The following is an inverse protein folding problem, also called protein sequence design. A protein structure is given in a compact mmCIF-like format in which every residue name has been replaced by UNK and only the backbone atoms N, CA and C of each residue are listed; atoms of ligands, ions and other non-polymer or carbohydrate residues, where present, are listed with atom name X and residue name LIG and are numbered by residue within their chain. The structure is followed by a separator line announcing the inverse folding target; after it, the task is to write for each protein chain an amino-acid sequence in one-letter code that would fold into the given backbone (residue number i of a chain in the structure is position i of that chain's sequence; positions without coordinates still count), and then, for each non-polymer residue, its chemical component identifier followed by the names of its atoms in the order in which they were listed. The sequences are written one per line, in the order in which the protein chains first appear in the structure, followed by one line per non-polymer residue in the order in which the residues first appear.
data_IF_125717115975
#
_entry.id   IF_125717115975
#
_cell.length_a   1.000
_cell.length_b   1.000
_cell.length_c   1.000
_cell.angle_alpha   90.00
_cell.angle_beta   90.00
_cell.angle_gamma   90.00
#
_symmetry.space_group_name_H-M   'P 1'
#
loop_
_entity.id
_entity.type
_entity.pdbx_description
1 polymer ?
#
# COMPACT_ATOMS: atom_id res chain seq x y z
N UNK A 1 -22.41 25.49 -14.41
CA UNK A 1 -22.61 24.93 -13.48
C UNK A 1 -21.89 24.29 -12.80
N UNK A 2 -21.94 24.46 -11.60
CA UNK A 2 -21.29 23.55 -10.68
C UNK A 2 -21.61 22.24 -9.86
N UNK A 3 -21.77 21.17 -9.97
CA UNK A 3 -22.13 19.88 -10.09
C UNK A 3 -21.07 19.70 -8.77
N UNK A 4 -21.98 18.93 -7.68
CA UNK A 4 -21.22 18.61 -5.67
C UNK A 4 -20.55 17.07 -6.21
N UNK A 5 -19.36 17.39 -6.75
CA UNK A 5 -18.31 16.05 -6.96
C UNK A 5 -18.20 15.07 -5.67
N UNK A 6 -19.30 14.47 -5.18
CA UNK A 6 -19.65 13.74 -3.66
C UNK A 6 -18.51 13.02 -4.00
N UNK A 7 -17.97 12.49 -5.13
CA UNK A 7 -16.95 10.79 -5.32
C UNK A 7 -15.56 11.43 -4.48
N UNK A 8 -15.53 12.61 -5.24
CA UNK A 8 -14.49 13.40 -4.72
C UNK A 8 -14.00 14.04 -3.30
N UNK A 9 -15.24 13.99 -2.69
CA UNK A 9 -15.65 14.67 -1.43
C UNK A 9 -15.26 13.75 -1.07
N UNK A 10 -15.76 12.31 -1.01
CA UNK A 10 -15.90 10.89 -0.22
C UNK A 10 -14.06 10.55 -0.45
N UNK A 11 -13.63 10.69 -1.47
CA UNK A 11 -11.76 10.42 -1.04
C UNK A 11 -11.38 11.63 -0.20
N UNK A 12 -11.59 12.52 -0.04
CA UNK A 12 -10.68 13.40 0.49
C UNK A 12 -10.79 12.92 1.88
N UNK A 13 -12.03 12.63 2.41
CA UNK A 13 -12.46 12.39 3.47
C UNK A 13 -12.14 11.30 4.05
N UNK A 14 -12.00 10.12 3.13
CA UNK A 14 -11.28 8.79 3.33
C UNK A 14 -10.15 8.72 3.80
N UNK A 15 -8.96 9.68 2.94
CA UNK A 15 -7.51 9.87 3.24
C UNK A 15 -7.20 10.81 4.49
N UNK A 16 -8.14 11.86 4.97
CA UNK A 16 -8.02 12.18 6.04
C UNK A 16 -7.92 10.75 7.17
N UNK A 17 -8.76 9.88 7.11
CA UNK A 17 -8.49 8.62 7.78
C UNK A 17 -7.38 8.30 8.00
N UNK A 18 -6.74 8.14 6.51
CA UNK A 18 -5.29 7.72 6.57
C UNK A 18 -4.57 8.68 7.20
N UNK A 19 -4.73 9.75 7.40
CA UNK A 19 -3.78 10.78 8.00
C UNK A 19 -3.91 10.60 9.37
N UNK A 20 -5.06 10.61 9.97
CA UNK A 20 -5.36 9.96 11.67
C UNK A 20 -4.85 8.92 11.82
N UNK A 21 -4.91 7.57 11.01
CA UNK A 21 -3.99 6.37 11.84
C UNK A 21 -2.41 6.46 11.45
N UNK A 22 -1.62 7.67 10.44
CA UNK A 22 -0.54 7.86 10.37
C UNK A 22 0.04 8.45 11.47
N UNK A 23 -1.23 9.90 11.83
CA UNK A 23 -0.52 10.92 12.74
C UNK A 23 -0.68 9.59 14.42
N UNK A 24 -1.36 8.58 14.52
CA UNK A 24 -1.41 7.60 15.78
C UNK A 24 -0.23 6.80 15.59
N UNK A 25 0.15 6.26 14.42
CA UNK A 25 1.62 5.49 14.43
C UNK A 25 2.69 6.61 14.40
N UNK A 26 2.54 7.51 13.95
CA UNK A 26 4.11 8.82 14.46
C UNK A 26 4.11 8.88 15.69
N UNK A 27 2.89 9.20 16.77
CA UNK A 27 3.19 9.37 18.06
C UNK A 27 2.97 8.12 18.98
N UNK A 28 2.32 7.07 18.40
CA UNK A 28 2.23 5.77 19.64
C UNK A 28 3.06 4.76 18.94
N UNK A 29 3.24 4.98 17.86
CA UNK A 29 4.20 3.63 16.70
C UNK A 29 3.09 2.46 16.64
N UNK A 30 3.48 1.14 16.36
CA UNK A 30 2.68 0.48 15.81
C UNK A 30 2.85 -0.75 16.69
N UNK A 31 1.68 -1.75 16.97
CA UNK A 31 1.72 -2.71 18.07
C UNK A 31 2.91 -3.61 16.97
N UNK A 32 3.29 -4.65 17.58
CA UNK A 32 3.76 -5.99 17.03
C UNK A 32 3.44 -6.75 16.44
N UNK A 33 1.63 -6.48 16.18
CA UNK A 33 1.33 -7.40 15.32
C UNK A 33 0.62 -6.26 14.34
N UNK A 34 0.89 -5.37 14.57
CA UNK A 34 -0.26 -4.10 13.67
C UNK A 34 0.67 -3.71 12.57
N UNK A 35 0.24 -3.58 11.52
CA UNK A 35 1.04 -3.00 10.24
C UNK A 35 0.36 -2.52 9.48
N UNK A 36 0.70 -1.30 8.45
CA UNK A 36 -0.25 -0.52 7.25
C UNK A 36 0.95 -0.79 6.11
N UNK A 37 -0.41 -1.44 5.14
CA UNK A 37 0.15 -1.13 3.37
C UNK A 37 -0.50 -0.31 2.65
N UNK A 38 0.50 0.63 2.39
CA UNK A 38 0.23 1.56 1.59
C UNK A 38 0.52 1.66 0.24
N UNK A 39 -0.46 1.34 -0.98
CA UNK A 39 0.19 2.12 -1.92
C UNK A 39 -0.29 3.02 -2.86
N UNK A 40 0.27 3.48 -3.58
CA UNK A 40 0.55 4.83 -4.16
C UNK A 40 0.91 4.96 -5.60
N UNK A 41 0.61 5.60 -6.49
CA UNK A 41 1.29 5.85 -7.74
C UNK A 41 2.22 6.14 -7.61
N UNK A 42 3.61 5.76 -8.22
CA UNK A 42 5.12 6.14 -7.92
C UNK A 42 5.37 7.52 -9.01
N UNK A 43 4.57 7.29 -10.14
CA UNK A 43 4.61 8.45 -10.85
C UNK A 43 4.39 9.98 -10.42
N UNK A 44 3.49 10.07 -9.59
CA UNK A 44 2.90 11.16 -9.12
C UNK A 44 3.79 12.56 -8.80
N UNK A 45 3.39 13.42 -9.21
CA UNK A 45 4.41 14.60 -8.30
C UNK A 45 4.45 14.40 -6.86
N UNK A 46 5.38 15.14 -6.59
CA UNK A 46 5.51 15.16 -5.07
C UNK A 46 5.76 13.83 -4.67
N UNK A 47 5.44 12.94 -4.92
CA UNK A 47 5.77 11.55 -4.80
C UNK A 47 7.64 11.23 -5.07
N UNK A 48 8.66 11.35 -3.12
CA UNK A 48 10.19 11.20 -3.61
C UNK A 48 10.31 9.67 -3.02
N UNK A 49 10.80 8.93 -4.54
CA UNK A 49 11.66 7.76 -4.20
C UNK A 49 12.78 7.65 -5.07
N UNK A 50 13.75 6.74 -4.11
CA UNK A 50 14.79 6.51 -4.63
C UNK A 50 14.72 5.94 -6.46
N UNK A 51 15.33 6.41 -7.29
CA UNK A 51 15.25 5.89 -8.62
C UNK A 51 15.30 4.71 -9.12
N UNK A 52 16.00 3.76 -8.04
CA UNK A 52 15.84 2.39 -8.70
C UNK A 52 14.92 1.89 -8.06
N UNK A 53 13.80 2.61 -7.36
CA UNK A 53 12.28 1.92 -6.99
C UNK A 53 11.21 2.45 -7.91
N UNK A 54 11.80 3.61 -8.34
CA UNK A 54 11.03 4.18 -9.64
C UNK A 54 10.69 3.13 -10.69
N UNK A 55 11.87 2.86 -11.21
CA UNK A 55 12.31 2.14 -12.00
C UNK A 55 11.79 0.50 -11.78
N UNK A 56 11.79 0.09 -10.82
CA UNK A 56 11.29 -1.24 -10.30
C UNK A 56 9.71 -1.54 -10.27
N UNK A 57 9.03 -0.03 -10.04
CA UNK A 57 8.03 0.05 -9.61
C UNK A 57 7.29 1.42 -10.34
N UNK A 58 7.19 1.17 -11.88
CA UNK A 58 6.74 2.10 -12.54
C UNK A 58 5.70 2.99 -12.42
N UNK A 59 4.79 1.92 -11.99
CA UNK A 59 3.00 2.79 -11.75
C UNK A 59 2.72 3.03 -10.63
N UNK A 60 2.74 1.81 -9.82
CA UNK A 60 2.76 1.56 -8.28
C UNK A 60 3.16 0.78 -7.63
N UNK A 61 3.00 1.28 -6.30
CA UNK A 61 4.22 0.63 -4.87
C UNK A 61 3.64 0.91 -4.34
N UNK A 62 3.81 -0.38 -3.60
CA UNK A 62 3.30 -0.60 -1.90
C UNK A 62 4.08 -0.75 -1.04
N UNK A 63 4.60 -0.34 -0.28
CA UNK A 63 5.04 -0.13 0.95
C UNK A 63 4.23 -0.38 2.50
N UNK A 64 5.08 -1.27 3.15
CA UNK A 64 5.03 -1.97 4.34
C UNK A 64 5.47 -1.10 5.68
N UNK A 65 4.44 -0.32 6.49
CA UNK A 65 4.75 0.05 7.72
C UNK A 65 4.80 -1.01 8.89
N UNK A 66 5.62 -1.24 9.37
CA UNK A 66 5.38 -2.36 10.42
C UNK A 66 6.73 -2.46 11.44
N UNK A 67 7.83 -3.32 11.48
CA UNK A 67 8.35 -3.34 12.49
C UNK A 67 9.96 -2.38 11.73
N UNK A 68 10.14 -2.11 10.87
CA UNK A 68 11.25 -1.30 9.85
C UNK A 68 11.27 -0.13 9.57
N UNK A 69 10.56 0.98 10.42
CA UNK A 69 10.70 2.15 9.38
C UNK A 69 10.54 3.26 10.63
N UNK A 70 11.48 4.33 10.20
CA UNK A 70 11.66 5.39 11.05
C UNK A 70 11.13 6.22 10.74
N UNK A 71 11.38 7.83 11.54
CA UNK A 71 11.20 9.08 10.91
C UNK A 71 9.90 9.44 10.63
N UNK A 72 8.65 8.96 10.90
CA UNK A 72 7.74 9.00 10.49
C UNK A 72 7.29 10.34 10.37
N UNK A 73 6.82 11.14 9.43
CA UNK A 73 6.27 12.39 9.72
C UNK A 73 5.16 12.79 8.92
N UNK A 74 4.14 13.05 9.19
CA UNK A 74 3.07 13.12 8.90
C UNK A 74 2.09 14.89 8.96
N UNK A 75 2.04 15.21 7.44
CA UNK A 75 1.81 16.36 7.45
C UNK A 75 0.31 16.60 7.23
N UNK A 76 -0.52 17.76 6.72
CA UNK A 76 -1.83 17.91 5.97
C UNK A 76 -1.43 17.11 5.15
N UNK A 77 -0.75 17.45 3.91
CA UNK A 77 -0.95 16.83 2.23
C UNK A 77 -0.24 16.09 2.11
N UNK A 78 1.10 15.51 3.01
CA UNK A 78 1.88 14.34 2.51
C UNK A 78 2.61 13.32 3.92
N UNK A 79 3.21 12.34 3.65
CA UNK A 79 3.79 11.89 5.08
C UNK A 79 4.95 11.48 4.48
N UNK A 80 6.08 11.56 4.98
CA UNK A 80 7.25 10.80 5.06
C UNK A 80 7.64 9.49 6.04
N UNK A 81 8.65 9.52 5.36
CA UNK A 81 8.99 7.56 5.93
C UNK A 81 10.67 7.26 5.86
N UNK A 82 11.10 6.56 6.48
CA UNK A 82 12.68 5.93 6.58
C UNK A 82 12.29 4.58 6.44
N UNK A 83 12.42 3.90 5.28
CA UNK A 83 12.39 2.58 4.90
C UNK A 83 13.79 2.07 4.37
N UNK A 84 13.78 0.40 4.43
CA UNK A 84 14.62 -0.07 4.35
C UNK A 84 14.80 -0.97 3.15
N UNK A 85 14.97 -0.82 2.31
CA UNK A 85 15.30 -1.05 0.74
C UNK A 85 16.53 -1.60 0.45
N UNK A 86 16.77 -3.15 0.29
CA UNK A 86 18.00 -3.88 0.13
C UNK A 86 18.98 -3.63 0.88
N UNK A 87 18.57 -3.46 2.17
CA UNK A 87 19.60 -3.31 3.36
C UNK A 87 19.65 -2.08 3.44
N UNK A 88 19.36 -1.09 2.65
CA UNK A 88 19.71 0.42 2.86
C UNK A 88 18.63 1.20 3.27
N UNK A 89 18.84 2.19 4.25
CA UNK A 89 17.59 3.01 4.42
C UNK A 89 17.40 4.09 3.83
N UNK A 90 16.34 4.33 2.63
CA UNK A 90 15.86 5.65 2.29
C UNK A 90 14.50 6.41 2.80
N UNK A 91 14.85 7.96 2.38
CA UNK A 91 13.69 8.68 2.88
C UNK A 91 12.96 8.67 1.79
N UNK A 92 11.12 8.46 2.29
CA UNK A 92 10.71 8.31 0.91
C UNK A 92 9.16 9.31 1.19
N UNK A 93 8.33 10.36 0.71
CA UNK A 93 7.50 10.95 0.61
C UNK A 93 6.43 10.32 -0.14
N UNK A 94 4.99 10.19 0.33
CA UNK A 94 3.93 10.45 -0.34
C UNK A 94 3.07 11.26 -0.08
N UNK A 95 2.61 12.05 -1.18
CA UNK A 95 1.48 12.64 -1.08
C UNK A 95 -0.18 12.34 -0.60
N UNK A 96 -0.47 12.81 0.21
CA UNK A 96 -2.06 11.90 0.10
C UNK A 96 -3.04 11.26 -1.42
N UNK A 97 -2.61 12.74 -1.82
CA UNK A 97 -3.57 12.36 -3.23
C UNK A 97 -2.89 11.52 -4.11
N UNK A 98 -1.68 10.97 -3.78
CA UNK A 98 -1.17 10.23 -4.66
C UNK A 98 -1.78 8.13 -3.89
N UNK A 99 -2.46 8.38 -2.99
CA UNK A 99 -3.16 7.34 -2.67
C UNK A 99 -3.95 6.41 -3.52
N UNK A 100 -3.60 4.93 -3.37
CA UNK A 100 -4.63 4.25 -3.96
C UNK A 100 -5.23 3.35 -3.34
N UNK A 101 -4.48 2.48 -2.56
CA UNK A 101 -5.13 1.80 -0.96
C UNK A 101 -4.67 1.60 0.04
N UNK A 102 -4.91 1.80 1.29
CA UNK A 102 -4.50 1.67 2.30
C UNK A 102 -5.02 0.41 3.01
N UNK A 103 -4.39 -0.82 3.98
CA UNK A 103 -5.15 -1.46 4.84
C UNK A 103 -4.44 -1.96 6.08
N UNK A 104 -4.93 -2.18 7.25
CA UNK A 104 -4.67 -2.15 8.08
C UNK A 104 -5.15 -4.03 8.44
N UNK A 105 -4.90 -5.08 8.28
CA UNK A 105 -4.69 -6.36 8.11
C UNK A 105 -4.80 -6.30 9.37
N UNK A 106 -4.60 -6.23 10.62
CA UNK A 106 -4.90 -6.86 12.02
C UNK A 106 -6.56 -5.89 12.42
N UNK A 107 -6.61 -5.35 11.17
CA UNK A 107 -8.16 -4.97 11.83
C UNK A 107 -9.30 -5.64 10.99
N UNK A 108 -8.74 -5.38 9.84
CA UNK A 108 -9.79 -6.09 8.77
C UNK A 108 -9.69 -4.79 7.66
N UNK A 109 -9.08 -3.87 8.52
CA UNK A 109 -9.54 -2.47 7.59
C UNK A 109 -9.09 -2.39 6.34
N UNK A 110 -9.56 -1.97 5.28
CA UNK A 110 -8.93 -1.50 3.91
C UNK A 110 -9.91 -0.19 3.09
N UNK A 111 -9.11 0.92 3.03
CA UNK A 111 -9.49 1.69 1.76
C UNK A 111 -8.76 1.69 0.58
N UNK A 112 -9.76 1.94 -0.39
CA UNK A 112 -9.37 2.03 -1.71
C UNK A 112 -9.74 3.44 -2.28
N UNK A 113 -9.21 4.28 -3.20
CA UNK A 113 -9.37 5.39 -3.82
C UNK A 113 -9.81 5.52 -4.62
N UNK A 114 -10.66 6.03 -5.19
CA UNK A 114 -10.53 6.34 -7.02
C UNK A 114 -9.70 7.14 -7.91
N UNK A 115 -9.43 6.70 -8.87
CA UNK A 115 -8.58 8.46 -9.34
C UNK A 115 -9.37 8.70 -10.02
N UNK A 116 -9.06 10.35 -10.08
CA UNK A 116 -10.04 10.79 -10.42
C UNK A 116 -10.80 10.74 -11.89
N UNK A 117 -9.86 9.70 -12.87
CA UNK A 117 -10.05 10.13 -13.98
C UNK A 117 -11.06 9.24 -14.51
N UNK A 118 -11.32 8.32 -13.84
CA UNK A 118 -12.02 7.43 -13.93
C UNK A 118 -12.19 6.77 -14.97
N UNK A 119 -12.70 6.48 -15.33
CA UNK A 119 -12.56 5.43 -16.08
C UNK A 119 -12.45 4.21 -15.88
N UNK A 120 -13.07 4.63 -15.88
CA UNK A 120 -12.65 2.74 -15.77
C UNK A 120 -12.22 2.00 -15.04
N UNK A 121 -11.97 2.13 -15.24
CA UNK A 121 -11.41 1.27 -14.42
C UNK A 121 -11.33 0.50 -13.73
N UNK A 122 -11.33 0.02 -13.71
CA UNK A 122 -11.66 -1.21 -12.93
C UNK A 122 -10.95 -1.73 -12.60
N UNK A 123 -10.44 -1.68 -12.62
CA UNK A 123 -9.51 -1.93 -12.41
C UNK A 123 -9.08 -2.84 -12.23
N UNK A 124 -9.20 -2.65 -11.28
CA UNK A 124 -8.84 -3.18 -10.82
C UNK A 124 -7.47 -3.50 -10.70
N UNK A 125 -6.88 -3.40 -10.64
CA UNK A 125 -6.31 -4.18 -10.58
C UNK A 125 -5.61 -4.34 -9.73
N UNK A 126 -5.64 -4.55 -9.34
CA UNK A 126 -5.31 -4.72 -8.84
C UNK A 126 -3.85 -5.04 -8.65
N UNK A 127 -3.55 -5.01 -8.79
CA UNK A 127 -3.21 -5.44 -8.57
C UNK A 127 -2.56 -5.84 -8.23
N UNK A 128 -2.25 -5.97 -7.26
CA UNK A 128 -1.57 -6.31 -6.62
C UNK A 128 -1.01 -6.51 -6.70
N UNK A 129 -0.86 -6.42 -6.97
CA UNK A 129 0.05 -7.05 -6.79
C UNK A 129 1.04 -7.41 -6.46
N UNK A 130 1.02 -7.04 -6.47
CA UNK A 130 1.90 -7.22 -6.02
C UNK A 130 3.12 -7.89 -5.19
N UNK A 131 2.52 -7.65 -4.69
CA UNK A 131 3.25 -8.52 -4.22
C UNK A 131 3.39 -9.04 -4.00
N UNK A 132 3.48 -9.36 -4.66
CA UNK A 132 3.50 -10.35 -4.21
C UNK A 132 4.47 -10.60 -3.94
N UNK A 133 5.25 -10.64 -4.52
CA UNK A 133 5.29 -10.65 -4.62
C UNK A 133 6.04 -11.56 -4.46
N UNK A 134 5.99 -11.38 -4.75
CA UNK A 134 6.56 -12.41 -4.44
C UNK A 134 7.00 -13.47 -4.54
N UNK A 135 6.78 -13.73 -5.07
CA UNK A 135 7.24 -13.95 -5.95
C UNK A 135 7.10 -15.03 -5.09
N UNK A 136 6.99 -15.02 -4.97
CA UNK A 136 7.33 -16.25 -4.66
C UNK A 136 6.31 -16.80 -4.95
N UNK A 137 5.91 -16.87 -4.89
CA UNK A 137 4.93 -17.21 -5.00
C UNK A 137 4.79 -17.60 -5.83
N UNK A 138 5.43 -18.50 -6.76
CA UNK A 138 5.14 -19.49 -7.17
C UNK A 138 5.25 -20.48 -6.62
N UNK A 139 5.63 -20.71 -5.45
CA UNK A 139 5.55 -21.36 -4.71
C UNK A 139 4.29 -21.56 -4.27
N UNK A 140 3.48 -20.55 -4.17
CA UNK A 140 2.35 -20.47 -3.61
C UNK A 140 1.36 -21.66 -4.63
N UNK A 141 1.56 -21.39 -5.97
CA UNK A 141 1.09 -22.32 -6.62
C UNK A 141 1.08 -23.83 -6.26
N UNK A 142 2.11 -24.18 -6.20
CA UNK A 142 2.55 -25.25 -5.63
C UNK A 142 2.06 -25.40 -4.87
N UNK A 143 1.65 -24.38 -3.63
CA UNK A 143 1.34 -25.24 -2.96
C UNK A 143 -0.13 -25.79 -2.95
N UNK A 144 -0.94 -25.38 -3.78
CA UNK A 144 -2.28 -25.45 -3.80
C UNK A 144 -2.35 -27.03 -4.34
N UNK A 145 -1.37 -26.94 -4.96
CA UNK A 145 -1.14 -28.56 -5.75
C UNK A 145 -0.71 -29.28 -4.76
N UNK A 146 -0.06 -28.60 -3.82
CA UNK A 146 0.79 -29.42 -2.47
C UNK A 146 -0.59 -30.16 -2.26
N UNK A 147 -1.50 -29.32 -1.74
CA UNK A 147 -2.48 -29.77 -1.18
C UNK A 147 -2.84 -30.83 -1.52
N UNK A 148 -3.14 -31.40 -2.61
CA UNK A 148 -3.71 -32.34 -3.53
C UNK A 148 -2.95 -33.40 -2.91
N UNK A 149 -1.87 -33.52 -3.47
CA UNK A 149 -1.19 -34.53 -3.87
C UNK A 149 -0.84 -34.83 -2.02
N UNK A 150 -0.60 -34.08 -1.26
CA UNK A 150 -0.37 -34.32 0.29
C UNK A 150 -1.85 -35.33 0.26
N UNK A 151 -3.09 -34.67 0.10
CA UNK A 151 -4.07 -36.03 0.12
C UNK A 151 -3.80 -36.85 -0.34
N UNK A 152 -3.42 -37.39 -1.41
CA UNK A 152 -2.61 -38.18 -2.10
C UNK A 152 -2.26 -39.29 -1.08
N UNK A 153 -0.95 -38.56 -0.51
CA UNK A 153 -0.22 -39.56 -0.38
C UNK A 153 -1.13 -39.86 1.06
N UNK A 154 -1.87 -39.18 1.82
CA UNK A 154 -2.30 -39.59 3.09
C UNK A 154 -3.16 -40.93 2.51
N UNK A 155 -3.67 -41.11 1.43
CA UNK A 155 -4.80 -42.07 1.08
C UNK A 155 -4.05 -43.07 0.62
N UNK A 156 -2.49 -43.21 0.31
CA UNK A 156 -1.35 -44.70 0.71
C UNK A 156 -1.70 -45.27 1.78
#
# INVERSE_FOLDING_TARGET
MHKIDYQQLLDDALKSVVKEALLYAQFNGLGDDAGFFITFKTRDPGVVLPDFLRIRYPDLMTIVLQYSYNNLNVSDKEFGVQLTFDGRPFFIRVPFSSLVEFKDPSTDFMLSFHPKQSSSANSDINIELPLEEKPNTVPDDKRVVSLDEFRKRRNQ
#
